data_IF_143330009541
#
_entry.id   IF_143330009541
#
_cell.length_a   1.000
_cell.length_b   1.000
_cell.length_c   1.000
_cell.angle_alpha   90.00
_cell.angle_beta   90.00
_cell.angle_gamma   90.00
#
_symmetry.space_group_name_H-M   'P 1'
#
loop_
_entity.id
_entity.type
_entity.pdbx_description
1 polymer ?
#
# COMPACT_ATOMS: atom_id res chain seq x y z
N UNK A 1 -17.44 -2.09 18.06
CA UNK A 1 -18.39 -1.51 18.93
C UNK A 1 -19.33 -2.51 19.38
N UNK A 2 -20.28 -2.48 20.68
CA UNK A 2 -21.47 -3.10 20.48
C UNK A 2 -22.23 -2.10 21.39
N UNK A 3 -23.17 -2.40 21.82
CA UNK A 3 -24.83 -1.28 21.55
C UNK A 3 -24.70 -1.24 23.23
N UNK A 4 -23.99 -2.01 24.00
CA UNK A 4 -24.23 -1.96 25.39
C UNK A 4 -22.88 -2.83 26.14
N UNK A 5 -22.55 -2.31 27.84
CA UNK A 5 -21.12 -3.49 28.10
C UNK A 5 -21.33 -4.94 28.03
N UNK A 6 -20.32 -5.48 27.59
CA UNK A 6 -20.32 -6.69 27.55
C UNK A 6 -18.80 -7.68 27.94
N UNK A 7 -18.93 -9.11 28.48
CA UNK A 7 -17.83 -9.16 28.53
C UNK A 7 -17.35 -10.81 28.19
N UNK A 8 -16.39 -11.51 28.10
CA UNK A 8 -16.28 -12.93 27.54
C UNK A 8 -15.68 -13.08 26.34
N UNK A 9 -15.57 -11.51 25.96
CA UNK A 9 -14.87 -11.23 24.23
C UNK A 9 -13.46 -11.72 24.27
N UNK A 10 -13.12 -12.27 23.51
CA UNK A 10 -11.65 -12.97 23.31
C UNK A 10 -11.49 -13.44 21.30
N UNK A 11 -10.42 -14.22 21.26
CA UNK A 11 -10.00 -14.22 19.99
C UNK A 11 -11.03 -15.47 19.02
N UNK A 12 -11.88 -15.90 19.83
CA UNK A 12 -12.77 -17.30 19.66
C UNK A 12 -13.62 -16.75 18.99
N UNK A 13 -14.24 -15.25 19.14
CA UNK A 13 -15.27 -14.49 18.83
C UNK A 13 -15.22 -14.26 17.30
N UNK A 14 -14.09 -14.29 17.19
CA UNK A 14 -13.98 -13.07 15.49
C UNK A 14 -13.29 -14.25 14.50
N UNK A 15 -13.94 -14.03 13.19
CA UNK A 15 -13.41 -14.73 12.52
C UNK A 15 -13.13 -14.08 10.96
N UNK A 16 -12.17 -14.53 9.99
CA UNK A 16 -11.72 -13.34 9.11
C UNK A 16 -12.16 -14.02 7.93
N UNK A 17 -13.22 -13.58 7.03
CA UNK A 17 -12.99 -13.36 5.71
C UNK A 17 -12.22 -12.67 4.94
N UNK A 18 -11.40 -13.56 3.97
CA UNK A 18 -10.45 -12.85 3.49
C UNK A 18 -10.29 -13.35 1.60
N UNK A 19 -10.02 -13.05 0.86
CA UNK A 19 -9.57 -13.04 -0.64
C UNK A 19 -8.56 -12.54 -1.23
N UNK A 20 -7.91 -13.33 -2.12
CA UNK A 20 -6.51 -13.09 -2.47
C UNK A 20 -5.32 -12.92 -1.30
N UNK A 21 -6.03 -13.09 -0.18
CA UNK A 21 -5.04 -12.94 1.13
C UNK A 21 -4.68 -14.15 1.66
N UNK A 22 -3.12 -14.71 1.92
CA UNK A 22 -3.14 -16.19 2.67
C UNK A 22 -2.45 -15.49 3.52
N UNK A 23 -2.59 -16.14 4.82
CA UNK A 23 -1.69 -16.15 6.21
C UNK A 23 -2.23 -14.94 7.13
N UNK A 24 -3.27 -14.81 6.91
CA UNK A 24 -4.19 -13.51 7.61
C UNK A 24 -4.69 -14.34 9.11
N UNK A 25 -4.41 -13.72 10.45
CA UNK A 25 -4.59 -14.50 11.26
C UNK A 25 -4.63 -13.10 12.48
N UNK A 26 -5.95 -13.45 13.68
CA UNK A 26 -5.91 -12.34 14.51
C UNK A 26 -4.98 -12.37 15.42
N UNK A 27 -4.05 -11.57 15.89
CA UNK A 27 -3.33 -11.49 17.03
C UNK A 27 -3.29 -11.43 18.07
N UNK A 28 -4.26 -10.24 18.86
CA UNK A 28 -4.86 -9.99 19.99
C UNK A 28 -6.09 -9.27 19.63
N UNK A 29 -7.50 -9.38 20.61
CA UNK A 29 -8.14 -8.46 21.36
C UNK A 29 -8.00 -8.14 22.53
N UNK A 30 -8.29 -6.89 22.52
CA UNK A 30 -7.85 -5.66 23.75
C UNK A 30 -9.15 -4.99 23.89
N UNK A 31 -9.81 -4.46 24.86
CA UNK A 31 -10.79 -3.50 25.49
C UNK A 31 -11.34 -4.05 26.05
N UNK A 32 -12.28 -2.85 26.80
CA UNK A 32 -13.76 -3.18 28.07
C UNK A 32 -15.15 -2.71 27.26
N UNK A 33 -15.57 -2.96 28.22
CA UNK A 33 -17.46 -2.70 28.17
C UNK A 33 -17.72 -2.64 26.90
N UNK A 34 -18.21 -1.92 25.70
CA UNK A 34 -19.02 -2.01 24.96
C UNK A 34 -17.44 -1.82 23.45
N UNK A 35 -16.60 -1.28 23.78
CA UNK A 35 -15.61 -1.10 23.22
C UNK A 35 -13.99 -2.30 22.97
N UNK A 36 -13.80 -2.79 21.64
CA UNK A 36 -13.30 -3.43 21.35
C UNK A 36 -12.15 -3.43 20.48
N UNK A 37 -10.64 -3.61 19.98
CA UNK A 37 -9.81 -3.33 19.26
C UNK A 37 -9.28 -5.08 19.02
N UNK A 38 -9.28 -5.05 17.81
CA UNK A 38 -8.86 -6.68 17.03
C UNK A 38 -7.76 -6.34 16.55
N UNK A 39 -7.03 -6.88 16.35
CA UNK A 39 -5.74 -6.65 15.87
C UNK A 39 -5.59 -7.77 14.73
N UNK A 40 -5.16 -7.62 13.35
CA UNK A 40 -5.19 -8.72 12.69
C UNK A 40 -3.42 -8.42 12.27
N UNK A 41 -2.93 -9.40 12.04
CA UNK A 41 -1.65 -9.95 11.03
C UNK A 41 -2.41 -10.31 9.83
N UNK A 42 -1.89 -9.26 8.47
CA UNK A 42 -2.29 -9.27 7.48
C UNK A 42 -1.74 -10.14 6.47
N UNK A 43 -1.13 -11.12 6.93
CA UNK A 43 -0.67 -12.25 5.90
C UNK A 43 -0.11 -11.67 4.64
N UNK A 44 0.24 -12.58 3.88
CA UNK A 44 0.59 -12.21 2.44
C UNK A 44 -0.40 -12.11 1.42
N UNK A 45 0.38 -11.45 -0.28
CA UNK A 45 -0.70 -11.26 -1.42
C UNK A 45 -1.69 -9.84 -1.20
N UNK A 46 -1.88 -10.14 -2.52
CA UNK A 46 -3.34 -8.86 -2.35
C UNK A 46 -4.63 -8.96 -2.28
N UNK A 47 -5.32 -8.31 -1.33
CA UNK A 47 -6.77 -8.96 -1.36
C UNK A 47 -7.69 -8.05 -0.60
N UNK A 48 -8.74 -9.02 -0.08
CA UNK A 48 -8.94 -8.08 1.37
C UNK A 48 -9.49 -8.88 2.31
N UNK A 49 -9.74 -8.20 3.37
CA UNK A 49 -9.88 -8.73 4.92
C UNK A 49 -11.52 -8.22 5.72
N UNK A 50 -12.36 -8.91 6.10
CA UNK A 50 -12.89 -8.66 6.40
C UNK A 50 -13.13 -9.28 8.12
N UNK A 51 -13.42 -8.55 8.86
CA UNK A 51 -13.66 -9.12 10.39
C UNK A 51 -15.12 -9.41 10.69
N UNK A 52 -15.24 -10.38 11.29
CA UNK A 52 -16.65 -10.86 11.29
C UNK A 52 -16.72 -11.24 12.95
N UNK A 53 -17.96 -11.40 13.45
CA UNK A 53 -18.17 -11.92 14.72
C UNK A 53 -18.73 -12.71 14.98
N UNK A 54 -18.60 -14.27 15.25
CA UNK A 54 -18.90 -15.34 15.35
C UNK A 54 -19.57 -15.45 16.69
N UNK A 55 -21.24 -15.52 17.29
CA UNK A 55 -21.32 -15.69 18.26
C UNK A 55 -21.74 -17.30 18.57
N UNK A 56 -21.40 -17.47 19.77
CA UNK A 56 -20.96 -18.59 20.51
C UNK A 56 -21.69 -18.69 21.58
N UNK A 57 -22.68 -17.59 22.55
CA UNK A 57 -23.06 -17.35 23.68
C UNK A 57 -21.52 -17.04 24.84
N UNK A 58 -20.38 -16.87 24.29
CA UNK A 58 -19.86 -16.76 24.80
C UNK A 58 -19.79 -15.34 26.01
N UNK A 59 -20.02 -14.08 24.38
CA UNK A 59 -20.19 -12.70 24.42
C UNK A 59 -21.54 -12.44 25.01
N UNK A 60 -21.37 -12.13 26.87
CA UNK A 60 -22.83 -11.86 27.39
C UNK A 60 -22.68 -10.11 27.76
N UNK A 61 -23.63 -9.57 28.49
CA UNK A 61 -23.80 -8.59 29.13
C UNK A 61 -23.94 -8.51 30.65
N UNK A 62 -23.99 -7.12 31.48
CA UNK A 62 -24.68 -7.28 32.67
C UNK A 62 -25.66 -7.84 33.18
N UNK A 63 -26.17 -8.55 32.45
CA UNK A 63 -27.78 -9.54 32.96
C UNK A 63 -27.38 -10.77 32.39
N UNK A 64 -25.93 -11.21 31.91
CA UNK A 64 -25.47 -12.66 31.55
C UNK A 64 -26.92 -12.99 30.50
N UNK A 65 -27.19 -12.14 29.23
CA UNK A 65 -27.88 -12.27 28.15
C UNK A 65 -26.31 -12.71 27.37
N UNK A 66 -26.72 -13.47 26.19
CA UNK A 66 -26.22 -13.82 25.47
C UNK A 66 -26.10 -12.64 24.04
N UNK A 67 -25.22 -12.44 23.51
CA UNK A 67 -24.94 -11.80 22.12
C UNK A 67 -26.18 -12.31 21.20
N UNK A 68 -27.46 -11.20 20.76
CA UNK A 68 -28.46 -11.73 20.40
C UNK A 68 -29.68 -12.12 20.84
N UNK A 69 -28.91 -13.37 22.12
CA UNK A 69 -30.11 -13.46 22.73
C UNK A 69 -29.51 -15.36 22.88
N UNK A 70 -29.87 -15.95 23.92
CA UNK A 70 -29.48 -17.44 24.15
C UNK A 70 -29.79 -18.24 22.82
N UNK A 71 -28.84 -18.81 22.13
CA UNK A 71 -28.30 -19.81 20.96
C UNK A 71 -27.34 -19.22 19.93
N UNK A 72 -26.36 -20.29 19.67
CA UNK A 72 -25.45 -19.91 19.14
C UNK A 72 -25.52 -19.40 17.31
N UNK A 73 -25.38 -18.45 16.92
CA UNK A 73 -25.19 -17.74 15.44
C UNK A 73 -26.29 -16.45 15.87
N UNK A 74 -27.08 -16.11 16.52
CA UNK A 74 -28.15 -15.20 16.97
C UNK A 74 -27.46 -14.02 17.19
N UNK A 75 -26.51 -13.53 17.18
CA UNK A 75 -25.57 -12.26 17.28
C UNK A 75 -24.32 -12.38 16.23
N UNK A 76 -24.22 -13.02 15.24
CA UNK A 76 -23.15 -12.95 14.19
C UNK A 76 -23.45 -11.66 13.31
N UNK A 77 -21.96 -10.91 13.35
CA UNK A 77 -22.32 -9.44 12.54
C UNK A 77 -21.19 -10.18 11.48
N UNK A 78 -21.43 -9.90 10.36
CA UNK A 78 -21.04 -10.47 8.90
C UNK A 78 -21.02 -9.15 7.61
N UNK A 79 -21.37 -8.34 8.25
CA UNK A 79 -21.71 -7.14 7.26
C UNK A 79 -20.79 -5.99 7.75
N UNK A 80 -19.35 -5.93 8.20
CA UNK A 80 -18.71 -5.06 8.73
C UNK A 80 -17.64 -4.71 7.60
N UNK A 81 -16.46 -3.21 7.85
CA UNK A 81 -16.18 -3.44 6.99
C UNK A 81 -14.96 -4.13 6.40
N UNK A 82 -14.54 -4.01 4.86
CA UNK A 82 -13.74 -4.45 4.00
C UNK A 82 -12.09 -3.79 4.17
N UNK A 83 -11.39 -3.88 4.19
CA UNK A 83 -9.91 -3.60 4.22
C UNK A 83 -9.42 -4.35 2.89
N UNK A 84 -8.76 -3.46 2.22
CA UNK A 84 -8.27 -4.26 0.49
C UNK A 84 -6.68 -3.86 0.87
N UNK A 85 -6.08 -4.71 0.69
CA UNK A 85 -4.85 -5.09 1.00
C UNK A 85 -3.64 -5.18 0.04
N UNK A 86 -3.07 -4.60 -0.41
CA UNK A 86 -1.92 -3.87 -1.11
C UNK A 86 -0.75 -3.85 -0.98
N UNK A 87 0.28 -5.39 -1.40
CA UNK A 87 1.58 -5.57 -0.89
C UNK A 87 2.10 -5.64 -2.14
N UNK A 88 1.85 -5.23 -3.54
CA UNK A 88 2.63 -5.03 -4.54
C UNK A 88 4.04 -3.88 -4.52
N UNK A 89 4.71 -4.86 -4.90
CA UNK A 89 6.48 -4.44 -5.01
C UNK A 89 6.47 -3.51 -6.40
N UNK A 90 6.07 -1.95 -6.24
CA UNK A 90 6.53 -1.21 -7.68
C UNK A 90 7.60 -1.79 -8.64
N UNK A 91 7.66 -1.81 -9.58
CA UNK A 91 8.40 -1.85 -10.42
C UNK A 91 8.71 -0.83 -11.57
N UNK A 92 9.83 -0.48 -12.24
CA UNK A 92 9.90 0.29 -13.33
C UNK A 92 9.21 -0.15 -14.72
N UNK A 93 8.31 0.33 -15.41
CA UNK A 93 7.79 -0.62 -16.20
C UNK A 93 8.50 0.10 -17.53
N UNK A 94 8.49 1.51 -17.91
CA UNK A 94 9.18 1.87 -18.52
C UNK A 94 10.00 2.92 -18.29
N UNK A 95 10.84 3.66 -19.32
CA UNK A 95 11.65 4.73 -19.29
C UNK A 95 11.98 5.28 -20.65
N UNK A 96 10.85 6.46 -21.12
CA UNK A 96 10.79 6.92 -22.49
C UNK A 96 11.00 8.44 -22.76
N UNK A 97 11.81 8.58 -23.65
CA UNK A 97 12.09 10.06 -24.49
C UNK A 97 10.75 10.77 -24.41
N UNK A 98 10.71 11.99 -24.34
CA UNK A 98 9.94 12.62 -24.10
C UNK A 98 10.02 13.54 -25.82
N UNK A 99 10.78 14.01 -25.46
CA UNK A 99 11.68 15.07 -26.83
C UNK A 99 12.07 13.92 -27.94
N UNK A 100 12.27 14.81 -29.12
CA UNK A 100 12.91 13.75 -30.23
C UNK A 100 13.98 14.07 -30.00
N UNK A 101 14.80 12.72 -31.05
CA UNK A 101 16.28 12.86 -31.09
C UNK A 101 16.74 12.40 -31.91
N UNK A 102 18.03 13.10 -32.34
CA UNK A 102 18.66 13.51 -31.95
C UNK A 102 17.94 15.33 -31.56
N UNK A 103 18.58 16.17 -30.85
CA UNK A 103 18.23 17.47 -30.34
C UNK A 103 19.21 18.00 -30.48
N UNK A 104 19.43 19.48 -29.95
CA UNK A 104 19.96 20.87 -29.61
C UNK A 104 19.00 21.12 -28.92
N UNK A 105 18.87 20.76 -27.87
CA UNK A 105 17.80 21.66 -27.10
C UNK A 105 19.01 21.61 -25.39
N UNK A 106 18.81 22.52 -24.88
CA UNK A 106 19.70 22.63 -22.87
C UNK A 106 19.23 21.28 -22.37
N UNK A 107 18.01 21.07 -22.43
CA UNK A 107 17.13 20.47 -21.54
C UNK A 107 16.42 19.09 -22.13
N UNK A 108 16.39 18.14 -21.96
CA UNK A 108 15.32 16.56 -22.34
C UNK A 108 14.61 16.54 -20.86
N UNK A 109 13.62 15.48 -21.02
CA UNK A 109 12.90 15.12 -20.73
C UNK A 109 12.49 13.50 -21.10
N UNK A 110 12.49 12.79 -19.70
CA UNK A 110 12.23 11.36 -19.78
C UNK A 110 11.09 11.42 -18.91
N UNK A 111 10.10 10.10 -19.48
CA UNK A 111 9.24 9.74 -18.99
C UNK A 111 9.28 8.10 -18.30
N UNK A 112 9.12 8.15 -17.20
CA UNK A 112 9.01 6.88 -16.08
C UNK A 112 7.74 6.61 -15.85
N UNK A 113 7.49 5.07 -16.17
CA UNK A 113 6.18 4.53 -15.53
C UNK A 113 6.43 3.49 -14.32
N UNK A 114 5.90 3.46 -13.20
CA UNK A 114 5.50 2.16 -12.34
C UNK A 114 4.79 1.97 -12.81
N UNK A 115 5.27 0.42 -12.28
CA UNK A 115 3.57 -0.78 -12.53
C UNK A 115 3.02 -0.57 -11.41
N UNK A 116 3.07 0.27 -10.38
CA UNK A 116 1.78 0.44 -9.25
C UNK A 116 1.99 2.36 -8.89
N UNK A 117 1.20 2.90 -7.79
CA UNK A 117 1.32 3.65 -7.63
C UNK A 117 2.30 3.95 -6.82
N UNK A 118 3.06 5.52 -6.81
CA UNK A 118 4.59 5.25 -5.71
C UNK A 118 4.20 6.70 -5.23
N UNK A 119 5.44 6.55 -4.23
CA UNK A 119 5.49 8.02 -3.73
C UNK A 119 7.56 8.17 -3.13
N UNK A 120 7.77 9.33 -2.87
CA UNK A 120 9.23 9.19 -2.57
C UNK A 120 10.22 9.07 -3.52
N UNK A 121 9.49 9.64 -5.13
CA UNK A 121 10.04 9.68 -5.95
C UNK A 121 10.78 11.13 -6.06
N UNK A 122 12.28 11.36 -6.75
CA UNK A 122 12.56 12.52 -6.26
C UNK A 122 14.29 12.55 -7.02
N UNK A 123 14.79 13.40 -7.20
CA UNK A 123 15.97 13.61 -8.46
C UNK A 123 17.40 12.55 -7.45
N UNK A 124 17.39 12.29 -6.43
CA UNK A 124 18.22 10.97 -5.90
C UNK A 124 18.01 9.67 -6.40
N UNK A 125 17.22 9.54 -6.91
CA UNK A 125 16.77 8.14 -7.37
C UNK A 125 17.13 8.10 -8.89
N UNK A 126 17.57 8.62 -9.60
CA UNK A 126 18.20 8.77 -10.98
C UNK A 126 19.41 9.05 -11.08
N UNK A 127 20.18 8.33 -12.36
CA UNK A 127 21.83 8.05 -12.68
C UNK A 127 21.66 8.73 -14.03
N UNK A 128 22.68 9.26 -14.24
CA UNK A 128 22.63 9.64 -15.73
C UNK A 128 23.84 8.07 -16.21
N UNK A 129 23.58 7.83 -17.11
CA UNK A 129 24.82 7.15 -18.00
C UNK A 129 24.99 8.11 -19.39
N UNK A 130 26.13 8.52 -19.79
CA UNK A 130 26.49 9.55 -20.97
C UNK A 130 27.58 9.18 -21.66
N UNK A 131 27.64 9.29 -22.47
CA UNK A 131 28.61 8.90 -23.93
C UNK A 131 29.18 10.76 -24.81
N UNK A 132 30.41 11.12 -24.31
CA UNK A 132 30.65 12.13 -25.39
C UNK A 132 30.31 13.68 -24.41
N UNK A 133 28.95 13.77 -23.82
CA UNK A 133 28.30 14.41 -23.39
C UNK A 133 29.09 14.85 -21.96
N UNK A 134 29.09 16.18 -21.55
CA UNK A 134 29.77 16.71 -20.71
C UNK A 134 28.68 17.51 -19.81
N UNK A 135 28.73 17.42 -18.32
CA UNK A 135 27.46 18.14 -17.58
C UNK A 135 26.54 18.26 -17.60
N UNK A 136 26.05 16.79 -18.00
CA UNK A 136 24.21 16.89 -17.56
C UNK A 136 24.27 16.26 -16.41
N UNK A 137 23.00 17.04 -15.79
CA UNK A 137 22.03 16.14 -14.53
C UNK A 137 21.00 16.14 -14.51
N UNK A 138 20.94 15.51 -13.44
CA UNK A 138 18.90 15.30 -13.38
C UNK A 138 18.82 16.59 -12.70
N UNK A 139 17.79 17.52 -13.17
CA UNK A 139 17.65 18.97 -12.54
C UNK A 139 15.77 18.88 -11.78
N UNK A 140 15.13 18.01 -12.27
CA UNK A 140 13.83 17.92 -11.84
C UNK A 140 12.86 16.61 -11.69
N UNK A 141 12.51 16.02 -10.90
CA UNK A 141 11.63 15.51 -11.08
C UNK A 141 10.08 16.16 -11.02
N UNK A 142 8.95 15.55 -11.53
CA UNK A 142 7.81 16.21 -11.21
C UNK A 142 6.33 14.72 -11.83
N UNK A 143 5.30 14.67 -11.10
CA UNK A 143 4.74 13.72 -11.10
C UNK A 143 3.99 13.31 -10.00
N UNK A 144 3.06 12.03 -10.58
CA UNK A 144 2.76 11.17 -8.88
C UNK A 144 2.04 10.08 -9.47
N UNK A 145 1.56 9.43 -8.34
CA UNK A 145 1.16 8.04 -8.94
C UNK A 145 2.36 7.02 -9.55
N UNK A 146 1.56 6.63 -10.85
CA UNK A 146 2.12 5.97 -11.61
C UNK A 146 3.53 6.27 -12.58
N UNK A 147 2.94 7.53 -12.86
CA UNK A 147 3.79 8.25 -13.77
C UNK A 147 4.52 9.71 -13.22
N UNK A 148 6.08 9.51 -13.91
CA UNK A 148 6.96 10.93 -13.56
C UNK A 148 7.93 11.12 -14.91
N UNK A 149 7.84 12.69 -14.70
CA UNK A 149 8.85 13.37 -15.65
C UNK A 149 10.12 13.65 -14.81
N UNK A 150 11.17 12.81 -15.22
CA UNK A 150 12.16 13.66 -15.14
C UNK A 150 13.12 14.15 -16.02
N UNK A 151 13.36 15.71 -15.78
CA UNK A 151 14.00 16.78 -16.04
C UNK A 151 15.95 16.61 -15.92
N UNK A 152 16.42 16.67 -17.19
CA UNK A 152 17.54 16.43 -17.30
C UNK A 152 18.55 17.75 -18.28
N UNK A 153 19.21 18.65 -17.57
CA UNK A 153 19.95 19.28 -18.44
C UNK A 153 20.88 18.50 -19.41
N UNK A 154 20.96 18.70 -20.80
CA UNK A 154 21.82 18.15 -21.51
C UNK A 154 23.49 18.09 -21.85
N UNK A 155 23.43 19.38 -20.48
CA UNK A 155 25.34 19.54 -20.84
C UNK A 155 25.98 20.14 -21.78
N UNK A 156 27.19 19.91 -22.38
CA UNK A 156 28.01 20.76 -22.90
C UNK A 156 28.29 18.94 -23.87
N UNK A 157 28.84 18.82 -25.31
CA UNK A 157 29.56 18.19 -26.43
C UNK A 157 28.45 16.91 -26.69
N UNK A 158 28.27 17.30 -27.86
CA UNK A 158 27.44 15.82 -28.45
C UNK A 158 27.64 14.49 -27.91
N UNK A 159 26.86 14.01 -28.03
CA UNK A 159 27.03 12.55 -27.39
C UNK A 159 25.53 11.58 -27.14
N UNK A 160 25.41 10.94 -26.10
CA UNK A 160 24.20 10.52 -25.46
C UNK A 160 24.31 10.62 -24.18
N UNK A 161 22.90 10.43 -23.83
CA UNK A 161 21.99 10.36 -22.94
C UNK A 161 21.32 9.15 -22.44
N UNK A 162 21.55 8.46 -21.61
CA UNK A 162 20.55 7.57 -20.62
C UNK A 162 20.23 7.89 -19.07
N UNK A 163 18.93 7.40 -18.93
CA UNK A 163 18.44 7.75 -17.61
C UNK A 163 18.45 6.62 -16.88
N UNK A 164 18.78 6.30 -15.82
CA UNK A 164 18.58 4.73 -15.25
C UNK A 164 18.01 4.83 -13.56
N UNK A 165 17.42 4.35 -13.19
CA UNK A 165 16.99 4.16 -11.70
C UNK A 165 17.86 3.78 -11.15
N UNK A 166 18.36 4.63 -9.91
CA UNK A 166 18.97 4.06 -8.99
C UNK A 166 18.04 3.68 -7.44
N UNK A 167 18.27 2.32 -7.30
CA UNK A 167 17.66 1.82 -6.23
C UNK A 167 18.05 2.42 -4.77
N UNK A 168 17.70 3.21 -4.01
CA UNK A 168 18.00 3.48 -2.51
C UNK A 168 17.10 3.17 -1.68
N UNK A 169 15.81 2.50 -1.82
CA UNK A 169 14.55 2.49 -0.72
C UNK A 169 13.58 3.25 -0.90
N UNK A 170 14.15 4.66 -1.28
CA UNK A 170 13.12 5.43 -1.04
C UNK A 170 12.14 5.57 -2.08
N UNK A 171 11.58 5.11 -2.89
CA UNK A 171 10.26 4.44 -3.60
C UNK A 171 9.80 3.92 -3.39
N UNK A 172 8.52 3.86 -2.45
CA UNK A 172 7.86 3.26 -1.85
C UNK A 172 6.23 2.88 -2.56
N UNK A 173 5.56 2.18 -1.96
CA UNK A 173 4.29 2.09 -2.85
C UNK A 173 3.47 3.21 -2.09
N UNK A 174 2.75 3.64 -2.94
CA UNK A 174 2.16 4.54 -2.34
C UNK A 174 0.91 4.78 -1.28
N UNK A 175 0.30 3.28 -0.99
CA UNK A 175 -0.69 2.65 0.02
C UNK A 175 0.14 2.10 1.50
N UNK A 176 1.36 2.76 1.42
CA UNK A 176 2.49 2.74 2.41
C UNK A 176 2.15 3.57 3.68
#
# INVERSE_FOLDING_TARGET
TFSESVTGVDSGDFTLTTTGVAGASITSVAGSAAAYVVTVNTGTGNGTIRLDVTDDDSIINGASTPLGSAGAGNGDFITGEVYTIDKAIPLVTSITRVNPSPTSAASVQFAVTFSASVTGVDTTDFVLSTTGVAGASVTSVSGSGTNYTVTVSAGMLDGTIRLDVNDNDSIVNGLS
#
